data_IF_486168880029
#
_entry.id   IF_486168880029
#
_cell.length_a   1.000
_cell.length_b   1.000
_cell.length_c   1.000
_cell.angle_alpha   90.00
_cell.angle_beta   90.00
_cell.angle_gamma   90.00
#
_symmetry.space_group_name_H-M   'P 1'
#
loop_
_entity.id
_entity.type
_entity.pdbx_description
1 polymer ?
#
# COMPACT_ATOMS: atom_id res chain seq x y z
N UNK A 1 5.42 -8.59 -13.48
CA UNK A 1 6.73 -7.29 -12.61
C UNK A 1 6.32 -7.18 -11.23
N UNK A 2 6.38 -7.36 -10.32
CA UNK A 2 6.35 -6.42 -8.73
C UNK A 2 7.78 -5.22 -8.35
N UNK A 3 6.62 -4.59 -7.77
CA UNK A 3 7.53 -3.50 -7.32
C UNK A 3 7.36 -3.59 -5.68
N UNK A 4 8.07 -2.63 -4.84
CA UNK A 4 8.27 -2.56 -3.64
C UNK A 4 8.83 -1.42 -2.97
N UNK A 5 8.46 -1.28 -1.82
CA UNK A 5 9.22 0.07 -1.08
C UNK A 5 8.46 0.15 0.27
N UNK A 6 9.06 0.68 0.77
CA UNK A 6 8.63 1.48 2.16
C UNK A 6 9.21 3.18 2.43
N UNK A 7 7.94 3.55 3.25
CA UNK A 7 7.88 5.15 3.37
C UNK A 7 7.37 6.04 2.36
N UNK A 8 8.51 6.76 1.82
CA UNK A 8 8.50 7.79 0.57
C UNK A 8 8.20 6.15 -0.59
N UNK A 9 9.01 5.26 -0.55
CA UNK A 9 9.27 4.09 -1.48
C UNK A 9 7.86 3.31 -1.73
N UNK A 10 7.39 3.38 -1.01
CA UNK A 10 5.71 2.72 -0.43
C UNK A 10 4.79 3.44 -1.39
N UNK A 11 5.01 4.58 -1.11
CA UNK A 11 4.10 5.91 -1.95
C UNK A 11 4.14 5.77 -3.55
N UNK A 12 5.59 5.31 -3.67
CA UNK A 12 5.78 5.64 -5.36
C UNK A 12 5.62 4.37 -5.36
N UNK A 13 5.90 3.40 -4.85
CA UNK A 13 5.45 2.16 -5.29
C UNK A 13 3.99 1.75 -5.78
N UNK A 14 3.33 2.52 -4.93
CA UNK A 14 1.98 2.74 -5.15
C UNK A 14 1.39 3.02 -6.34
N UNK A 15 2.07 4.47 -6.60
CA UNK A 15 1.74 5.08 -7.61
C UNK A 15 1.90 4.47 -9.19
N UNK A 16 3.78 3.48 -9.01
CA UNK A 16 4.11 3.07 -10.22
C UNK A 16 3.18 2.01 -10.22
N UNK A 17 2.48 1.11 -9.51
CA UNK A 17 1.35 0.01 -9.79
C UNK A 17 -0.04 0.61 -10.18
N UNK A 18 -0.40 2.00 -9.80
CA UNK A 18 -1.81 2.77 -10.14
C UNK A 18 -1.17 3.26 -11.56
N UNK A 19 -0.06 3.90 -12.10
CA UNK A 19 0.17 4.49 -13.32
C UNK A 19 0.50 3.65 -14.18
N UNK A 20 0.96 2.47 -13.82
CA UNK A 20 1.57 1.35 -14.80
C UNK A 20 0.57 0.15 -14.66
N UNK A 21 -0.28 -0.17 -14.54
CA UNK A 21 -0.39 -1.45 -13.64
C UNK A 21 -0.34 -2.95 -14.94
N UNK A 22 -0.10 -2.45 -15.80
CA UNK A 22 0.25 -3.10 -17.10
C UNK A 22 1.82 -3.73 -17.06
N UNK A 23 2.54 -2.87 -16.04
CA UNK A 23 3.88 -3.03 -15.93
C UNK A 23 3.69 -3.59 -14.64
N UNK A 24 3.47 -2.99 -13.50
CA UNK A 24 3.52 -3.53 -12.05
C UNK A 24 2.23 -4.02 -11.70
N UNK A 25 1.92 -5.08 -12.01
CA UNK A 25 0.69 -5.94 -11.48
C UNK A 25 0.35 -6.05 -10.27
N UNK A 26 1.58 -6.14 -9.31
CA UNK A 26 1.75 -6.44 -8.23
C UNK A 26 2.74 -5.71 -7.00
N UNK A 27 2.16 -5.03 -6.51
CA UNK A 27 2.62 -3.69 -5.60
C UNK A 27 3.03 -3.75 -3.95
N UNK A 28 3.95 -3.99 -3.83
CA UNK A 28 4.28 -3.68 -1.55
C UNK A 28 4.25 -2.55 -1.21
N UNK A 29 3.77 -1.99 -0.39
CA UNK A 29 3.45 -0.97 -0.34
C UNK A 29 3.41 -0.86 1.58
N UNK A 30 4.53 -0.71 1.64
CA UNK A 30 5.21 -0.66 3.32
C UNK A 30 5.18 0.81 3.75
N UNK A 31 4.45 0.98 4.95
CA UNK A 31 4.11 2.31 5.89
C UNK A 31 4.13 2.80 4.81
N UNK A 32 3.13 3.40 3.77
CA UNK A 32 3.38 4.57 2.90
C UNK A 32 3.20 6.13 3.46
N UNK A 33 3.53 6.82 2.52
CA UNK A 33 3.89 8.32 3.00
C UNK A 33 2.56 8.80 2.41
N UNK A 34 1.20 8.26 2.44
CA UNK A 34 -0.06 8.75 1.76
C UNK A 34 -0.23 10.26 2.72
N UNK A 35 0.56 10.08 3.93
CA UNK A 35 -0.09 11.18 4.66
C UNK A 35 0.28 12.71 3.77
N UNK A 36 1.41 12.65 3.41
CA UNK A 36 1.88 13.51 2.19
C UNK A 36 0.41 14.35 1.08
N UNK A 37 -0.44 13.60 1.16
CA UNK A 37 -1.65 14.21 0.84
C UNK A 37 -2.73 14.34 1.08
N UNK A 38 -3.59 15.05 0.97
CA UNK A 38 -5.08 15.05 1.89
C UNK A 38 -5.73 14.23 1.05
N UNK A 39 -7.24 13.88 2.05
CA UNK A 39 -8.02 12.81 1.68
C UNK A 39 -8.68 13.33 0.18
N UNK A 40 -9.19 14.60 0.07
CA UNK A 40 -9.80 15.05 -0.80
C UNK A 40 -9.23 14.84 -1.94
N UNK A 41 -7.60 14.86 -2.51
CA UNK A 41 -6.49 14.61 -3.19
C UNK A 41 -6.83 13.33 -3.63
N UNK A 42 -6.76 12.35 -2.54
CA UNK A 42 -6.46 10.63 -2.78
C UNK A 42 -7.91 10.26 -3.46
N UNK A 43 -9.40 11.25 -3.18
CA UNK A 43 -10.41 11.13 -3.45
C UNK A 43 -10.59 11.16 -5.11
N UNK A 44 -9.57 12.31 -5.51
CA UNK A 44 -10.17 12.83 -6.68
C UNK A 44 -9.15 12.21 -7.77
N UNK A 45 -7.88 11.14 -6.89
CA UNK A 45 -6.87 10.71 -7.92
C UNK A 45 -7.82 8.93 -8.56
N UNK A 46 -7.96 8.61 -7.04
CA UNK A 46 -8.80 7.49 -7.17
C UNK A 46 -9.71 7.26 -8.38
N UNK A 47 -10.89 8.16 -8.36
CA UNK A 47 -11.90 8.47 -8.96
C UNK A 47 -11.40 8.20 -10.36
N UNK A 48 -10.03 8.89 -10.97
CA UNK A 48 -9.71 8.50 -12.39
C UNK A 48 -8.88 7.39 -12.78
N UNK A 49 -8.32 6.95 -11.76
CA UNK A 49 -7.74 5.80 -11.61
C UNK A 49 -8.38 4.27 -11.81
N UNK A 50 -9.10 4.36 -11.34
CA UNK A 50 -9.56 2.68 -11.05
C UNK A 50 -10.69 2.15 -12.07
N UNK A 51 -10.05 1.25 -12.63
CA UNK A 51 -10.82 0.65 -13.90
C UNK A 51 -10.54 -0.99 -13.85
N UNK A 52 -10.70 -1.65 -14.70
CA UNK A 52 -10.48 -3.10 -14.98
C UNK A 52 -9.08 -3.23 -14.72
N UNK A 53 -8.50 -4.57 -14.23
CA UNK A 53 -7.23 -4.99 -14.64
C UNK A 53 -6.11 -4.15 -13.31
N UNK A 54 -6.91 -3.92 -12.39
CA UNK A 54 -6.25 -2.98 -11.42
C UNK A 54 -5.07 -3.98 -10.50
N UNK A 55 -3.82 -3.34 -10.34
CA UNK A 55 -2.69 -3.93 -9.66
C UNK A 55 -3.27 -4.94 -8.09
N UNK A 56 -2.31 -5.70 -7.97
CA UNK A 56 -2.49 -6.65 -6.76
C UNK A 56 -1.79 -5.41 -5.67
N UNK A 57 -2.49 -5.32 -4.42
CA UNK A 57 -1.91 -4.43 -3.19
C UNK A 57 -1.29 -5.17 -2.02
N UNK A 58 0.00 -5.59 -1.65
CA UNK A 58 0.25 -5.87 -0.35
C UNK A 58 0.12 -4.25 0.11
N UNK A 59 -0.73 -3.89 1.41
CA UNK A 59 -0.36 -3.07 2.20
C UNK A 59 0.10 -3.17 3.66
N UNK A 60 1.07 -2.74 4.41
CA UNK A 60 1.60 -2.82 5.46
C UNK A 60 1.86 -1.66 6.17
N UNK A 61 1.60 -1.57 7.09
CA UNK A 61 1.80 -0.96 8.25
C UNK A 61 1.96 -1.31 10.09
N UNK A 62 2.24 -0.43 10.60
CA UNK A 62 3.07 -0.67 11.90
C UNK A 62 2.34 0.33 12.80
N UNK A 63 2.02 0.57 14.09
CA UNK A 63 1.54 2.13 14.53
C UNK A 63 2.66 2.27 15.66
N UNK A 64 3.89 1.92 16.13
CA UNK A 64 4.73 1.36 17.05
C UNK A 64 5.75 2.88 17.20
N UNK A 65 5.41 3.94 16.87
CA UNK A 65 6.25 5.16 17.29
C UNK A 65 5.24 6.46 16.15
N UNK A 66 5.03 7.39 16.49
CA UNK A 66 4.53 8.27 16.62
C UNK A 66 4.41 8.43 15.16
N UNK A 67 5.51 8.62 14.60
CA UNK A 67 5.51 8.75 13.16
C UNK A 67 4.34 7.71 12.03
N UNK A 68 4.53 6.46 12.67
CA UNK A 68 3.91 4.90 12.48
C UNK A 68 2.55 5.36 12.72
N UNK A 69 2.38 5.54 13.89
CA UNK A 69 0.93 6.16 13.73
C UNK A 69 0.09 6.65 13.02
N UNK A 70 0.71 7.83 12.94
CA UNK A 70 0.29 8.96 11.69
C UNK A 70 -0.02 8.35 10.16
N UNK A 71 1.36 7.46 9.96
CA UNK A 71 0.99 6.70 8.70
C UNK A 71 0.09 5.82 8.58
N UNK A 72 0.20 4.70 10.08
CA UNK A 72 -1.37 3.99 9.97
C UNK A 72 -2.98 4.83 9.80
N UNK A 73 -2.84 6.08 10.16
CA UNK A 73 -4.02 6.32 9.98
C UNK A 73 -4.58 6.90 8.71
N UNK A 74 -3.64 7.22 7.65
CA UNK A 74 -3.48 7.70 6.32
C UNK A 74 -3.46 6.62 5.80
N UNK A 75 -3.40 5.38 6.39
CA UNK A 75 -3.19 4.19 5.12
C UNK A 75 -4.69 3.49 5.61
N UNK A 76 -5.12 3.67 6.82
CA UNK A 76 -6.59 3.75 6.69
C UNK A 76 -7.61 4.32 5.89
N UNK A 77 -7.17 5.76 5.99
CA UNK A 77 -7.99 6.63 5.27
C UNK A 77 -7.98 6.02 3.55
N UNK A 78 -7.02 5.69 3.48
CA UNK A 78 -6.95 5.02 1.68
C UNK A 78 -7.69 4.03 1.50
N UNK A 79 -7.22 2.90 2.64
CA UNK A 79 -8.29 2.12 2.22
C UNK A 79 -9.69 1.91 2.23
N UNK A 80 -10.03 2.61 3.45
CA UNK A 80 -11.68 3.40 3.09
C UNK A 80 -11.95 4.01 1.60
N UNK A 81 -10.97 4.47 1.40
CA UNK A 81 -11.71 5.14 -0.22
C UNK A 81 -11.34 4.45 -1.39
N UNK A 82 -10.67 3.20 -0.70
CA UNK A 82 -10.52 2.17 -2.07
C UNK A 82 -11.79 1.36 -2.28
N UNK A 83 -12.29 0.99 -0.91
CA UNK A 83 -13.32 0.31 -0.84
C UNK A 83 -14.84 0.89 -1.08
N UNK A 84 -14.68 2.10 -0.96
CA UNK A 84 -15.86 2.87 -1.60
C UNK A 84 -15.54 3.27 -2.87
N UNK A 85 -14.31 3.10 -3.61
CA UNK A 85 -14.27 3.27 -4.87
C UNK A 85 -14.58 1.83 -5.74
N UNK A 86 -15.20 1.02 -4.86
CA UNK A 86 -15.03 -0.29 -5.27
C UNK A 86 -14.05 -1.50 -5.85
N UNK A 87 -12.87 -1.08 -5.13
CA UNK A 87 -11.95 -2.14 -5.54
C UNK A 87 -11.84 -3.48 -5.60
N UNK A 88 -11.07 -4.31 -6.55
CA UNK A 88 -11.41 -5.86 -5.98
C UNK A 88 -11.32 -6.10 -4.92
N UNK A 89 -11.76 -6.75 -3.82
CA UNK A 89 -11.07 -6.76 -2.37
C UNK A 89 -10.19 -7.88 -2.73
N UNK A 90 -10.69 -9.32 -3.99
CA UNK A 90 -9.31 -9.87 -3.92
C UNK A 90 -8.02 -9.88 -4.11
N UNK A 91 -8.16 -8.21 -4.16
CA UNK A 91 -6.57 -7.91 -4.48
C UNK A 91 -6.35 -6.56 -4.01
N UNK A 92 -6.78 -6.81 -3.02
CA UNK A 92 -5.86 -5.98 -1.82
C UNK A 92 -5.64 -7.10 -0.76
N UNK A 93 -4.38 -6.76 0.21
CA UNK A 93 -3.84 -7.41 1.28
C UNK A 93 -3.55 -6.80 2.31
N UNK A 94 -4.10 -6.35 3.47
CA UNK A 94 -3.90 -5.45 4.26
C UNK A 94 -3.27 -6.06 5.24
N UNK A 95 -1.85 -5.58 5.75
CA UNK A 95 -2.04 -6.31 6.98
C UNK A 95 -0.86 -5.26 8.33
N UNK A 96 -1.96 -5.18 9.46
CA UNK A 96 -0.84 -4.52 10.51
C UNK A 96 -0.05 -4.90 11.49
N UNK A 97 0.79 -5.08 11.53
CA UNK A 97 1.81 -5.09 12.68
C UNK A 97 1.50 -4.22 13.96
N UNK A 98 0.69 -4.23 14.79
CA UNK A 98 0.74 -3.18 16.13
C UNK A 98 1.87 -3.43 16.91
N UNK A 99 2.65 -2.09 17.18
CA UNK A 99 3.68 -1.91 17.90
C UNK A 99 5.16 -1.75 17.17
N UNK A 100 4.85 -2.12 15.67
CA UNK A 100 6.37 -2.40 14.56
C UNK A 100 6.25 -0.44 14.62
N UNK A 101 7.47 -0.30 14.86
CA UNK A 101 8.02 1.22 14.16
C UNK A 101 7.90 1.64 12.67
N UNK A 102 8.24 2.78 12.45
CA UNK A 102 8.73 3.28 11.23
C UNK A 102 9.79 3.13 11.26
N UNK A 103 10.73 1.58 10.57
CA UNK A 103 12.22 1.47 10.30
C UNK A 103 12.53 0.50 9.44
N UNK A 104 13.37 0.22 9.26
CA UNK A 104 14.37 -0.99 8.05
C UNK A 104 13.73 -2.17 9.29
N UNK A 105 13.94 -2.66 10.44
CA UNK A 105 13.70 -4.17 11.22
C UNK A 105 12.36 -4.34 11.00
N UNK A 106 11.79 -3.34 10.86
CA UNK A 106 10.09 -3.95 10.83
C UNK A 106 9.51 -4.18 9.52
N UNK A 107 10.10 -3.36 8.51
CA UNK A 107 10.10 -3.77 7.03
C UNK A 107 10.64 -4.88 6.68
N UNK A 108 11.77 -5.38 7.26
CA UNK A 108 12.96 -6.26 7.11
C UNK A 108 11.81 -7.67 7.16
N UNK A 109 11.00 -7.60 8.73
CA UNK A 109 10.07 -8.58 8.94
C UNK A 109 8.89 -8.83 8.11
N UNK A 110 8.62 -7.64 7.45
CA UNK A 110 7.39 -8.00 6.59
C UNK A 110 7.78 -8.64 5.38
N UNK A 111 8.85 -8.09 4.98
CA UNK A 111 9.78 -8.74 3.47
C UNK A 111 9.28 -10.04 2.96
N UNK A 112 9.22 -11.28 3.45
CA UNK A 112 9.16 -12.55 3.62
C UNK A 112 8.15 -13.15 3.33
N UNK A 113 6.90 -12.24 4.04
CA UNK A 113 5.67 -12.62 3.75
C UNK A 113 5.24 -11.92 2.55
N UNK A 114 5.31 -10.60 2.56
CA UNK A 114 5.18 -10.25 0.90
C UNK A 114 5.58 -11.27 0.12
N UNK A 115 6.91 -11.58 -0.16
CA UNK A 115 7.61 -12.25 -1.25
C UNK A 115 6.81 -13.73 -1.24
N UNK A 116 6.61 -14.13 -0.15
CA UNK A 116 5.98 -15.59 -0.17
C UNK A 116 4.29 -15.34 -0.89
N UNK A 117 3.88 -13.87 -0.68
CA UNK A 117 2.57 -14.11 -0.99
C UNK A 117 2.65 -13.67 -2.93
N UNK A 118 3.30 -12.70 -3.13
CA UNK A 118 4.02 -12.55 -4.59
C UNK A 118 3.93 -13.74 -4.97
N UNK A 119 4.86 -14.34 -4.62
CA UNK A 119 5.09 -15.73 -5.14
C UNK A 119 4.26 -17.17 -5.54
N UNK A 120 3.78 -17.18 -4.33
CA UNK A 120 2.35 -17.83 -4.82
C UNK A 120 1.18 -17.43 -5.70
N UNK A 121 1.07 -16.46 -5.57
CA UNK A 121 0.15 -16.06 -6.96
C UNK A 121 0.47 -16.33 -8.32
N UNK A 122 2.16 -16.38 -8.61
CA UNK A 122 2.67 -16.30 -9.87
C UNK A 122 2.10 -17.43 -11.01
#
# INVERSE_FOLDING_TARGET
VAVCGSSSGGLMSFFSAFEHPEKFGYAGVFSPAFLCYTREDWEKYLSTKIVENMPYLYIYTGNGDELEEMIFESTEMLYELLEESFYPYDRINEVILFENAHNEKSWREIFPDFLHTFLSRL
#
